data_IF_540778610044
#
_entry.id   IF_540778610044
#
_cell.length_a   1.000
_cell.length_b   1.000
_cell.length_c   1.000
_cell.angle_alpha   90.00
_cell.angle_beta   90.00
_cell.angle_gamma   90.00
#
_symmetry.space_group_name_H-M   'P 1'
#
loop_
_entity.id
_entity.type
_entity.pdbx_description
1 polymer ?
#
# COMPACT_ATOMS: atom_id res chain seq x y z
N UNK A 1 17.84 -1.47 24.86
CA UNK A 1 16.87 -2.55 23.75
C UNK A 1 18.06 -3.53 22.78
N UNK A 2 18.03 -4.21 22.34
CA UNK A 2 19.58 -5.54 22.30
C UNK A 2 19.49 -5.55 20.71
N UNK A 3 20.34 -5.68 20.13
CA UNK A 3 20.93 -6.11 18.76
C UNK A 3 19.83 -6.79 18.37
N UNK A 4 19.31 -7.93 18.69
CA UNK A 4 18.74 -9.18 18.51
C UNK A 4 16.68 -8.36 18.15
N UNK A 5 15.90 -7.35 18.55
CA UNK A 5 15.04 -7.18 18.45
C UNK A 5 15.01 -6.00 17.06
N UNK A 6 15.64 -5.68 17.01
CA UNK A 6 15.95 -4.49 15.56
C UNK A 6 15.66 -5.80 14.34
N UNK A 7 16.37 -6.59 14.17
CA UNK A 7 16.43 -7.26 13.19
C UNK A 7 14.98 -8.27 13.10
N UNK A 8 14.42 -8.71 14.01
CA UNK A 8 13.16 -9.13 14.10
C UNK A 8 11.81 -8.38 13.53
N UNK A 9 11.89 -6.76 13.99
CA UNK A 9 11.13 -6.03 13.48
C UNK A 9 11.04 -5.92 12.25
N UNK A 10 12.43 -5.39 11.47
CA UNK A 10 12.31 -5.40 10.27
C UNK A 10 11.99 -6.31 9.10
N UNK A 11 12.47 -7.57 9.97
CA UNK A 11 11.87 -8.94 8.79
C UNK A 11 10.53 -8.95 9.38
N UNK A 12 9.27 -9.11 10.72
CA UNK A 12 8.43 -8.94 10.61
C UNK A 12 7.47 -7.42 10.01
N UNK A 13 7.98 -6.41 9.97
CA UNK A 13 7.33 -5.55 8.92
C UNK A 13 7.73 -5.12 7.36
N UNK A 14 8.38 -6.37 6.61
CA UNK A 14 8.91 -6.85 5.47
C UNK A 14 7.54 -7.94 5.12
N UNK A 15 7.28 -8.52 6.05
CA UNK A 15 6.29 -9.42 5.77
C UNK A 15 4.76 -8.40 5.97
N UNK A 16 4.48 -8.24 7.09
CA UNK A 16 3.27 -7.36 6.86
C UNK A 16 3.51 -6.76 5.39
N UNK A 17 4.39 -5.88 5.36
CA UNK A 17 4.15 -5.48 3.65
C UNK A 17 4.06 -5.83 2.59
N UNK A 18 4.68 -7.14 2.45
CA UNK A 18 4.90 -8.25 1.44
C UNK A 18 3.36 -8.79 1.43
N UNK A 19 2.64 -9.05 2.70
CA UNK A 19 1.67 -9.81 2.79
C UNK A 19 0.10 -8.34 2.00
N UNK A 20 0.72 -7.23 2.91
CA UNK A 20 -0.33 -5.95 2.28
C UNK A 20 -0.43 -6.32 0.81
N UNK A 21 0.81 -5.99 0.26
CA UNK A 21 0.63 -5.27 -1.38
C UNK A 21 -0.04 -6.70 -2.13
N UNK A 22 0.62 -8.10 -1.70
CA UNK A 22 -0.08 -9.64 -2.51
C UNK A 22 -1.33 -9.06 -2.36
N UNK A 23 -1.82 -9.15 -1.33
CA UNK A 23 -3.44 -9.80 -1.18
C UNK A 23 -4.31 -8.44 -1.76
N UNK A 24 -3.89 -7.09 -1.48
CA UNK A 24 -4.14 -6.47 -1.96
C UNK A 24 -4.30 -5.94 -3.67
N UNK A 25 -3.14 -6.43 -4.66
CA UNK A 25 -2.86 -6.55 -5.68
C UNK A 25 -3.65 -7.48 -5.94
N UNK A 26 -3.72 -9.05 -5.54
CA UNK A 26 -4.77 -9.82 -5.96
C UNK A 26 -6.00 -9.32 -6.28
N UNK A 27 -6.31 -8.93 -4.84
CA UNK A 27 -7.85 -7.98 -5.39
C UNK A 27 -7.86 -7.07 -6.48
N UNK A 28 -7.10 -6.43 -6.70
CA UNK A 28 -7.35 -5.61 -8.21
C UNK A 28 -7.90 -6.42 -9.28
N UNK A 29 -7.63 -7.85 -8.91
CA UNK A 29 -7.70 -8.55 -10.37
C UNK A 29 -9.15 -9.37 -9.95
N UNK A 30 -9.43 -9.95 -8.50
CA UNK A 30 -10.37 -10.35 -8.09
C UNK A 30 -11.97 -9.78 -7.68
N UNK A 31 -11.37 -8.40 -7.57
CA UNK A 31 -12.37 -7.76 -7.34
C UNK A 31 -12.81 -6.07 -8.47
N UNK A 32 -12.25 -6.28 -8.91
CA UNK A 32 -12.32 -5.18 -9.97
C UNK A 32 -13.23 -4.38 -10.20
N UNK A 33 -14.33 -4.82 -10.41
CA UNK A 33 -15.55 -3.56 -10.31
C UNK A 33 -15.43 -2.91 -8.96
N UNK A 34 -15.31 -3.32 -7.81
CA UNK A 34 -14.92 -2.52 -6.52
C UNK A 34 -14.39 -1.79 -6.65
N UNK A 35 -13.23 -2.21 -6.63
CA UNK A 35 -12.04 -1.32 -6.91
C UNK A 35 -12.20 -0.04 -7.80
N UNK A 36 -13.05 -0.40 -8.64
CA UNK A 36 -13.10 0.94 -10.17
C UNK A 36 -13.98 1.30 -9.07
N UNK A 37 -14.91 1.13 -8.60
CA UNK A 37 -16.13 2.15 -8.20
C UNK A 37 -15.64 2.87 -7.36
N UNK A 38 -14.41 2.97 -6.65
CA UNK A 38 -14.04 3.71 -5.62
C UNK A 38 -13.12 4.53 -6.38
N UNK A 39 -12.54 4.36 -7.60
CA UNK A 39 -11.47 5.48 -8.14
C UNK A 39 -12.64 7.18 -8.93
N UNK A 40 -11.60 8.09 -8.11
CA UNK A 40 -11.93 9.34 -8.49
C UNK A 40 -12.32 9.35 -9.56
N UNK A 41 -13.09 10.27 -10.13
CA UNK A 41 -14.00 10.78 -11.57
C UNK A 41 -12.64 11.04 -12.22
N UNK A 42 -12.06 11.83 -11.25
CA UNK A 42 -10.85 12.62 -12.85
C UNK A 42 -9.95 11.99 -13.32
N UNK A 43 -9.71 10.42 -12.90
CA UNK A 43 -8.66 9.70 -13.08
C UNK A 43 -9.23 9.22 -14.46
N UNK A 44 -8.55 9.12 -15.52
CA UNK A 44 -8.53 8.31 -17.03
C UNK A 44 -8.62 6.71 -16.74
N UNK A 45 -9.23 5.93 -17.58
CA UNK A 45 -9.29 5.03 -17.58
C UNK A 45 -9.60 3.81 -16.38
N UNK A 46 -10.47 4.19 -15.67
CA UNK A 46 -10.04 3.71 -14.32
C UNK A 46 -9.76 2.38 -13.95
N UNK A 47 -10.96 1.36 -14.78
CA UNK A 47 -10.11 0.05 -14.73
C UNK A 47 -8.83 -0.62 -14.74
N UNK A 48 -7.87 0.11 -16.08
CA UNK A 48 -7.04 0.04 -16.71
C UNK A 48 -6.03 0.33 -15.42
N UNK A 49 -6.11 1.79 -14.83
CA UNK A 49 -5.21 2.34 -13.71
C UNK A 49 -5.38 1.46 -12.45
N UNK A 50 -6.45 0.41 -12.15
CA UNK A 50 -6.60 -0.54 -11.03
C UNK A 50 -5.90 -2.00 -11.64
N UNK A 51 -5.99 -2.30 -12.97
CA UNK A 51 -5.19 -3.12 -12.99
C UNK A 51 -3.51 -3.17 -13.19
N UNK A 52 -3.33 -1.37 -13.38
CA UNK A 52 -1.57 -1.09 -13.59
C UNK A 52 -1.50 -1.32 -11.98
N UNK A 53 -2.01 -0.73 -10.99
CA UNK A 53 -1.50 -0.50 -9.34
C UNK A 53 -1.96 -1.71 -9.24
N UNK A 54 -2.33 -2.84 -9.47
CA UNK A 54 -2.39 -4.51 -9.05
C UNK A 54 -1.26 -5.07 -9.24
N UNK A 55 -0.73 -4.47 -10.61
CA UNK A 55 0.68 -5.20 -11.17
C UNK A 55 1.72 -4.73 -10.18
N UNK A 56 1.52 -3.35 -10.29
CA UNK A 56 3.03 -2.68 -9.68
C UNK A 56 2.44 -2.73 -7.95
N UNK A 57 1.28 -3.42 -7.56
CA UNK A 57 1.81 -4.10 -6.28
C UNK A 57 1.93 -5.14 -6.09
N UNK A 58 1.92 -6.34 -6.66
CA UNK A 58 2.71 -7.52 -6.55
C UNK A 58 3.96 -7.43 -7.26
N UNK A 59 4.44 -6.71 -7.87
CA UNK A 59 5.63 -6.49 -8.43
C UNK A 59 6.76 -6.10 -7.39
N UNK A 60 6.33 -5.35 -6.86
CA UNK A 60 6.63 -4.16 -5.28
C UNK A 60 6.88 -5.26 -4.63
N UNK A 61 5.86 -5.85 -3.85
CA UNK A 61 6.23 -7.08 -3.13
C UNK A 61 6.92 -8.52 -3.22
N UNK A 62 6.99 -8.34 -4.58
CA UNK A 62 8.30 -9.90 -4.94
C UNK A 62 9.10 -9.18 -4.89
N UNK A 63 9.72 -7.80 -5.09
CA UNK A 63 11.19 -7.24 -5.51
C UNK A 63 11.44 -7.20 -4.24
N UNK A 64 10.44 -6.82 -3.13
CA UNK A 64 10.99 -6.79 -1.99
C UNK A 64 11.40 -8.35 -1.02
N UNK A 65 11.26 -8.95 -1.52
CA UNK A 65 11.70 -10.36 -1.17
C UNK A 65 13.66 -10.76 -1.35
N UNK A 66 13.71 -9.90 -2.76
CA UNK A 66 15.10 -10.22 -3.34
C UNK A 66 16.11 -8.92 -2.72
N UNK A 67 17.03 -9.25 -1.80
CA UNK A 67 18.12 -8.12 -1.13
C UNK A 67 18.70 -7.25 -1.69
N UNK A 68 18.61 -7.10 -2.76
CA UNK A 68 19.41 -6.14 -3.69
C UNK A 68 18.54 -4.93 -3.63
N UNK A 69 16.78 -4.85 -4.12
CA UNK A 69 15.91 -4.62 -4.82
C UNK A 69 15.04 -4.13 -3.58
N UNK A 70 15.59 -4.43 -2.54
CA UNK A 70 14.58 -4.10 -1.05
C UNK A 70 14.08 -2.65 -1.15
N UNK A 71 15.29 -2.00 -1.07
CA UNK A 71 15.42 -0.04 -1.12
C UNK A 71 14.38 0.41 -2.11
N UNK A 72 14.87 -0.57 -3.23
CA UNK A 72 13.96 0.33 -4.52
C UNK A 72 12.92 0.33 -4.46
N UNK A 73 12.02 -1.14 -3.84
CA UNK A 73 10.76 -1.52 -4.20
C UNK A 73 10.53 -1.16 -2.68
N UNK A 74 10.86 -0.86 -1.50
CA UNK A 74 10.58 -0.13 -0.80
C UNK A 74 10.11 1.61 -1.52
N UNK A 75 10.63 2.38 -1.86
CA UNK A 75 9.87 3.42 -2.40
C UNK A 75 9.30 3.60 -3.47
N UNK A 76 9.01 2.52 -4.19
CA UNK A 76 8.15 2.61 -5.22
C UNK A 76 6.74 2.60 -4.60
N UNK A 77 6.85 1.41 -3.35
CA UNK A 77 5.62 0.84 -2.80
C UNK A 77 4.84 2.37 -2.25
N UNK A 78 5.98 2.62 -1.58
CA UNK A 78 5.93 4.40 -1.16
C UNK A 78 4.90 5.70 -2.02
N UNK A 79 5.43 5.77 -3.12
CA UNK A 79 4.96 6.07 -3.94
C UNK A 79 3.58 5.91 -4.71
N UNK A 80 3.51 4.67 -5.01
CA UNK A 80 2.60 3.74 -5.04
C UNK A 80 1.46 4.25 -4.26
N UNK A 81 1.70 4.09 -3.03
CA UNK A 81 0.75 4.02 -1.86
C UNK A 81 0.23 6.03 -1.50
N UNK A 82 1.07 6.73 -2.35
CA UNK A 82 0.84 7.90 -1.70
C UNK A 82 0.06 8.70 -3.46
N UNK A 83 0.08 7.77 -3.89
CA UNK A 83 -0.74 7.82 -5.52
C UNK A 83 -2.45 7.19 -5.46
N UNK A 84 -1.96 6.48 -4.50
CA UNK A 84 -3.23 6.19 -4.40
C UNK A 84 -4.33 6.55 -3.11
N UNK A 85 -3.26 6.94 -2.60
CA UNK A 85 -4.25 7.59 -1.27
C UNK A 85 -5.66 8.93 -1.30
N UNK A 86 -5.51 9.78 -2.65
CA UNK A 86 -6.57 10.24 -3.03
C UNK A 86 -7.60 9.68 -2.94
N UNK A 87 -8.00 8.13 -3.34
CA UNK A 87 -8.61 7.31 -3.31
C UNK A 87 -9.44 7.08 -2.18
N UNK A 88 -8.48 7.07 -1.28
CA UNK A 88 -9.54 7.01 0.57
C UNK A 88 -10.08 8.57 0.79
N UNK A 89 -9.19 9.72 0.25
CA UNK A 89 -9.36 10.73 0.77
C UNK A 89 -10.76 11.39 -0.68
N UNK A 90 -11.43 10.80 -1.20
CA UNK A 90 -12.87 10.74 -1.98
C UNK A 90 -13.39 9.83 -1.50
N UNK A 91 -13.31 8.87 -0.98
CA UNK A 91 -14.09 8.16 -0.56
C UNK A 91 -14.90 8.69 0.93
N UNK A 92 -13.82 9.54 1.47
CA UNK A 92 -14.20 10.40 2.76
C UNK A 92 -14.94 11.40 2.57
N UNK A 93 -14.48 12.17 1.63
CA UNK A 93 -15.50 13.55 0.71
C UNK A 93 -16.51 12.98 0.37
N UNK A 94 -16.93 12.01 -0.04
CA UNK A 94 -18.42 11.70 -0.42
C UNK A 94 -18.66 10.20 0.46
N UNK A 95 -18.45 10.22 1.59
CA UNK A 95 -18.60 9.56 2.33
C UNK A 95 -20.32 8.97 2.56
N UNK A 96 -21.79 9.66 2.59
CA UNK A 96 -22.73 9.64 2.35
C UNK A 96 -23.04 8.44 0.99
N UNK A 97 -22.13 8.23 0.22
CA UNK A 97 -21.84 6.94 -0.70
C UNK A 97 -21.71 5.51 0.04
N UNK A 98 -20.84 5.69 1.19
CA UNK A 98 -19.88 4.66 1.82
C UNK A 98 -20.88 4.31 2.99
N UNK A 99 -21.81 4.82 3.34
CA UNK A 99 -22.55 4.74 4.75
C UNK A 99 -22.82 2.84 5.09
N UNK A 100 -22.08 2.02 4.70
CA UNK A 100 -22.12 0.74 4.76
C UNK A 100 -21.00 0.26 5.56
N UNK A 101 -20.01 0.98 5.30
CA UNK A 101 -18.67 1.05 5.79
C UNK A 101 -18.83 1.25 7.07
N UNK A 102 -19.21 2.83 7.03
CA UNK A 102 -19.32 3.58 8.58
C UNK A 102 -18.27 4.64 8.71
N UNK A 103 -17.97 5.80 9.32
CA UNK A 103 -17.22 7.06 9.10
C UNK A 103 -15.99 6.09 10.14
N UNK A 104 -15.83 5.35 10.93
CA UNK A 104 -14.77 4.82 11.38
C UNK A 104 -13.82 3.93 10.09
N UNK A 105 -14.28 3.37 9.76
CA UNK A 105 -13.98 2.32 8.45
C UNK A 105 -12.75 3.11 7.51
N UNK A 106 -13.64 4.54 7.07
CA UNK A 106 -13.10 5.31 5.67
C UNK A 106 -11.84 6.18 6.87
N UNK A 107 -11.97 6.69 7.66
CA UNK A 107 -11.09 7.45 8.69
C UNK A 107 -9.53 6.33 8.95
N UNK A 108 -10.27 4.93 9.45
CA UNK A 108 -8.82 4.12 9.71
C UNK A 108 -8.01 3.91 7.98
N UNK A 109 -8.70 3.92 7.09
CA UNK A 109 -8.15 3.45 5.96
C UNK A 109 -7.10 4.66 5.57
N UNK A 110 -7.78 5.75 5.90
CA UNK A 110 -6.82 7.21 5.70
C UNK A 110 -5.71 7.61 5.95
N UNK A 111 -5.91 6.62 7.86
CA UNK A 111 -4.63 7.53 8.80
C UNK A 111 -3.92 6.16 8.74
N UNK A 112 -4.31 4.43 8.18
CA UNK A 112 -3.40 4.08 7.88
C UNK A 112 -2.12 3.81 6.44
N UNK A 113 -2.55 4.99 6.00
CA UNK A 113 -1.51 4.91 4.39
C UNK A 113 -0.43 5.53 5.02
N UNK A 114 -0.18 6.99 6.19
CA UNK A 114 1.16 7.39 6.39
C UNK A 114 1.63 6.21 7.69
N UNK A 115 1.23 5.47 8.13
CA UNK A 115 1.43 4.16 9.21
C UNK A 115 1.66 3.39 8.17
N UNK A 116 1.48 2.59 6.97
CA UNK A 116 2.02 1.92 5.97
C UNK A 116 3.35 2.63 5.23
N UNK A 117 3.23 3.78 5.07
CA UNK A 117 4.57 4.34 4.34
C UNK A 117 5.91 4.36 5.18
N UNK A 118 5.37 4.72 6.89
CA UNK A 118 6.50 4.80 7.61
C UNK A 118 7.03 3.04 8.07
N UNK A 119 6.09 1.93 7.79
CA UNK A 119 6.37 0.74 8.27
C UNK A 119 7.32 -0.03 6.62
N UNK A 120 7.30 0.92 5.90
CA UNK A 120 8.08 0.46 4.66
C UNK A 120 8.58 0.45 4.39
N UNK A 121 9.03 2.10 4.76
CA UNK A 121 10.58 3.08 5.12
C UNK A 121 11.21 2.67 5.79
N UNK A 122 11.08 2.29 7.19
CA UNK A 122 11.38 2.03 7.89
C UNK A 122 12.03 0.31 8.13
N UNK A 123 11.67 -0.47 7.42
CA UNK A 123 11.61 -1.83 7.15
C UNK A 123 12.66 -2.16 6.06
N UNK A 124 12.67 -1.02 4.91
CA UNK A 124 13.50 -1.29 3.56
C UNK A 124 14.77 -0.27 3.57
N UNK A 125 14.74 0.53 4.68
CA UNK A 125 15.73 1.59 3.94
C UNK A 125 17.42 1.14 4.33
N UNK A 126 18.08 1.45 3.28
CA UNK A 126 19.85 1.18 3.47
C UNK A 126 20.30 1.55 5.05
N UNK A 127 21.03 0.65 5.68
CA UNK A 127 22.18 0.99 6.87
C UNK A 127 23.08 1.34 5.83
N UNK A 128 23.45 2.45 5.64
CA UNK A 128 24.80 3.19 5.37
C UNK A 128 25.55 2.50 6.37
N UNK A 129 26.81 2.26 5.85
CA UNK A 129 27.85 1.66 7.16
C UNK A 129 28.54 3.05 7.51
N UNK A 130 28.10 3.03 8.44
CA UNK A 130 28.87 3.82 9.16
C UNK A 130 29.78 3.27 10.46
#
# INVERSE_FOLDING_TARGET
MSPATHSAWRMWGRVLVVVWFVVGGIGHFVLTNMFTSVVPPYVPFPREMVYLTGVCEIAGALALLYKPWRHIAGWCLIALTICVTPVHIQMLIEADKYQSLGPAVLWGRLLFQPILIWIIWASTRRRDAV
#
